data_IF_669117904749
#
_entry.id   IF_669117904749
#
_cell.length_a   1.000
_cell.length_b   1.000
_cell.length_c   1.000
_cell.angle_alpha   90.00
_cell.angle_beta   90.00
_cell.angle_gamma   90.00
#
_symmetry.space_group_name_H-M   'P 1'
#
loop_
_entity.id
_entity.type
_entity.pdbx_description
1 polymer ?
#
# COMPACT_ATOMS: atom_id res chain seq x y z
N UNK A 1 -0.89 8.59 -4.91
CA UNK A 1 -0.83 9.94 -4.37
C UNK A 1 0.88 9.28 -3.17
N UNK A 2 1.94 10.04 -2.99
CA UNK A 2 3.28 9.69 -2.64
C UNK A 2 3.77 10.26 -1.00
N UNK A 3 4.16 9.61 -0.03
CA UNK A 3 4.16 10.22 1.03
C UNK A 3 2.67 10.66 1.64
N UNK A 4 2.53 12.12 2.47
CA UNK A 4 1.33 12.96 2.43
C UNK A 4 1.03 13.04 1.75
N UNK A 5 1.12 13.09 0.03
CA UNK A 5 0.25 12.74 -1.11
C UNK A 5 -0.44 11.87 -1.10
N UNK A 6 0.04 10.77 -0.52
CA UNK A 6 -0.86 9.71 -0.43
C UNK A 6 -1.71 9.44 0.68
N UNK A 7 -1.78 9.99 1.70
CA UNK A 7 -2.71 10.61 2.59
C UNK A 7 -3.91 11.39 2.09
N UNK A 8 -3.41 12.28 1.57
CA UNK A 8 -4.08 13.34 0.85
C UNK A 8 -5.11 12.70 -0.18
N UNK A 9 -4.48 11.82 -0.81
CA UNK A 9 -5.26 10.99 -2.01
C UNK A 9 -6.32 10.22 -1.40
N UNK A 10 -6.27 9.74 -0.35
CA UNK A 10 -7.02 8.80 0.58
C UNK A 10 -8.37 9.81 1.13
N UNK A 11 -8.02 10.65 1.22
CA UNK A 11 -9.49 11.55 1.55
C UNK A 11 -9.88 12.25 0.30
N UNK A 12 -9.61 12.44 -0.74
CA UNK A 12 -9.97 12.75 -1.90
C UNK A 12 -10.76 11.07 -2.52
N UNK A 13 -9.88 10.58 -2.60
CA UNK A 13 -11.14 9.05 -3.27
C UNK A 13 -11.93 9.02 -2.70
N UNK A 14 -12.21 9.43 -0.91
CA UNK A 14 -13.36 8.84 -0.19
C UNK A 14 -14.83 10.04 -0.50
N UNK A 15 -13.99 11.44 -0.60
CA UNK A 15 -14.50 12.63 -0.94
C UNK A 15 -15.36 12.47 -2.27
N UNK A 16 -14.22 11.88 -3.35
CA UNK A 16 -15.03 11.60 -4.83
C UNK A 16 -16.11 10.72 -4.90
N UNK A 17 -15.90 9.63 -3.96
CA UNK A 17 -16.84 8.62 -3.84
C UNK A 17 -18.18 9.46 -3.31
N UNK A 18 -17.85 10.08 -2.36
CA UNK A 18 -19.55 10.80 -2.17
C UNK A 18 -20.19 11.76 -3.60
N UNK A 19 -19.47 12.24 -4.02
CA UNK A 19 -19.78 13.29 -5.37
C UNK A 19 -20.24 12.71 -6.41
N UNK A 20 -19.30 11.64 -7.03
CA UNK A 20 -19.64 10.84 -7.97
C UNK A 20 -20.72 9.96 -7.71
N UNK A 21 -20.62 9.17 -6.45
CA UNK A 21 -21.83 8.12 -6.24
C UNK A 21 -21.24 6.76 -6.24
N UNK A 22 -22.18 5.47 -5.88
CA UNK A 22 -22.21 4.32 -5.83
C UNK A 22 -21.26 3.65 -6.96
N UNK A 23 -21.90 4.29 -8.07
CA UNK A 23 -21.35 3.21 -9.77
C UNK A 23 -20.13 3.39 -10.09
N UNK A 24 -19.62 4.97 -9.73
CA UNK A 24 -18.11 5.55 -10.05
C UNK A 24 -17.15 4.33 -9.67
N UNK A 25 -16.06 4.24 -10.90
CA UNK A 25 -15.22 2.94 -10.18
C UNK A 25 -13.99 4.13 -9.73
N UNK A 26 -13.45 3.80 -8.91
CA UNK A 26 -12.26 4.66 -7.88
C UNK A 26 -11.65 3.71 -7.61
N UNK A 27 -10.20 3.71 -8.21
CA UNK A 27 -8.82 3.06 -7.91
C UNK A 27 -7.77 3.97 -7.23
N UNK A 28 -7.76 3.55 -5.83
CA UNK A 28 -6.33 4.50 -5.46
C UNK A 28 -5.09 3.91 -5.56
N UNK A 29 -4.30 4.53 -5.39
CA UNK A 29 -2.35 3.90 -5.04
C UNK A 29 -2.18 5.31 -4.27
N UNK A 30 -1.48 4.34 -3.47
CA UNK A 30 -0.37 5.37 -2.19
C UNK A 30 1.04 4.47 -2.33
N UNK A 31 2.38 5.00 -1.89
CA UNK A 31 3.41 4.98 -2.10
C UNK A 31 3.67 5.11 -0.69
N UNK A 32 4.24 4.61 0.40
CA UNK A 32 4.23 5.28 1.92
C UNK A 32 3.67 6.11 2.31
N UNK A 33 2.54 5.65 2.23
CA UNK A 33 1.46 6.68 2.64
C UNK A 33 1.37 6.79 4.51
N UNK A 34 1.26 7.71 5.23
CA UNK A 34 1.29 7.47 6.72
C UNK A 34 -0.61 7.38 7.14
N UNK A 35 -0.55 6.92 7.92
CA UNK A 35 -1.61 6.80 8.19
C UNK A 35 -2.73 8.07 8.41
N UNK A 36 -4.04 7.97 7.95
CA UNK A 36 -4.96 9.13 7.91
C UNK A 36 -6.50 9.53 8.99
N UNK A 37 -6.62 8.35 9.67
CA UNK A 37 -7.85 8.36 10.36
C UNK A 37 -8.17 7.37 11.36
N UNK A 38 -9.02 7.47 12.10
CA UNK A 38 -8.69 6.19 13.26
C UNK A 38 -9.53 4.86 11.90
N UNK A 39 -10.12 4.25 13.76
CA UNK A 39 -10.72 2.16 13.20
C UNK A 39 -11.91 2.71 12.15
N UNK A 40 -12.54 3.89 13.00
CA UNK A 40 -14.23 3.92 12.12
C UNK A 40 -14.01 5.22 11.14
N UNK A 41 -12.83 5.88 10.54
CA UNK A 41 -12.29 6.31 9.01
C UNK A 41 -11.99 4.95 8.42
N UNK A 42 -10.98 3.99 8.82
CA UNK A 42 -10.26 3.21 8.30
C UNK A 42 -11.70 1.96 7.76
N UNK A 43 -12.85 1.74 8.94
CA UNK A 43 -14.00 1.05 7.94
C UNK A 43 -14.74 1.58 6.92
N UNK A 44 -15.14 2.41 7.33
CA UNK A 44 -15.76 3.96 6.10
C UNK A 44 -15.23 3.56 4.96
N UNK A 45 -13.66 3.82 5.04
CA UNK A 45 -13.00 4.10 3.83
C UNK A 45 -12.99 2.71 3.01
N UNK A 46 -12.79 1.60 3.20
CA UNK A 46 -12.41 0.13 2.86
C UNK A 46 -13.83 -0.13 2.24
N UNK A 47 -15.33 0.11 2.94
CA UNK A 47 -16.01 0.00 2.39
C UNK A 47 -16.71 0.93 1.03
N UNK A 48 -16.08 2.02 1.14
CA UNK A 48 -16.67 3.03 0.07
C UNK A 48 -15.61 2.87 -1.05
N UNK A 49 -14.10 2.73 -1.17
CA UNK A 49 -13.15 2.89 -1.73
C UNK A 49 -12.49 1.49 -1.53
N UNK A 50 -13.00 0.14 -2.01
CA UNK A 50 -12.17 -0.97 -1.99
C UNK A 50 -11.20 -1.68 -2.95
N UNK A 51 -11.08 -0.71 -3.95
CA UNK A 51 -9.77 -0.38 -5.17
C UNK A 51 -8.69 -0.17 -4.25
N UNK A 52 -8.29 -0.10 -3.09
CA UNK A 52 -7.10 1.35 -2.74
C UNK A 52 -6.05 0.15 -2.31
N UNK A 53 -4.84 0.60 -2.75
CA UNK A 53 -3.62 -0.19 -2.86
C UNK A 53 -2.63 0.71 -1.99
N UNK A 54 -2.23 0.27 -0.69
CA UNK A 54 -0.74 1.03 -0.04
C UNK A 54 0.09 0.31 -0.33
N UNK A 55 0.96 0.33 -0.97
CA UNK A 55 2.39 0.12 -1.40
C UNK A 55 3.06 0.57 -0.26
N UNK A 56 3.78 -0.55 0.20
CA UNK A 56 5.20 -0.10 1.23
C UNK A 56 6.17 -0.79 1.37
N UNK A 57 7.14 0.30 1.15
CA UNK A 57 8.42 -0.58 0.93
C UNK A 57 9.07 -0.75 1.81
N UNK A 58 9.41 -2.28 2.46
CA UNK A 58 9.37 -3.42 3.36
C UNK A 58 10.05 -2.51 4.82
N UNK A 59 11.23 -1.76 4.42
CA UNK A 59 11.77 -0.80 5.57
C UNK A 59 11.68 0.56 5.57
N UNK A 60 10.69 1.26 5.17
CA UNK A 60 9.76 2.71 5.18
C UNK A 60 9.25 2.64 6.31
N UNK A 61 9.77 3.36 7.30
CA UNK A 61 8.98 3.90 9.00
C UNK A 61 7.93 5.01 8.66
N UNK A 62 7.73 5.99 7.62
CA UNK A 62 7.03 6.56 7.85
C UNK A 62 5.84 6.12 7.52
N UNK A 63 5.38 4.72 6.68
CA UNK A 63 4.46 4.06 6.31
C UNK A 63 3.79 3.59 7.95
N UNK A 64 4.75 3.59 8.80
CA UNK A 64 3.89 3.26 10.48
C UNK A 64 3.52 4.61 11.08
N UNK A 65 3.46 5.58 10.57
CA UNK A 65 2.93 6.75 11.33
C UNK A 65 1.42 7.21 10.69
N UNK A 66 1.58 8.52 11.52
CA UNK A 66 0.80 8.17 13.32
C UNK A 66 0.80 6.94 13.68
N UNK A 67 1.06 6.02 14.97
CA UNK A 67 0.57 4.63 15.64
C UNK A 67 -0.57 4.50 16.08
N UNK A 68 -1.06 3.67 16.20
CA UNK A 68 -2.09 2.72 17.06
C UNK A 68 -1.96 2.53 18.32
N UNK A 69 -3.54 3.33 19.04
CA UNK A 69 -4.26 2.63 18.32
C UNK A 69 -5.37 3.88 18.02
N UNK A 70 -4.65 5.25 17.97
CA UNK A 70 -5.53 6.27 17.37
C UNK A 70 -5.15 6.28 16.12
N UNK A 71 -4.98 5.71 15.37
CA UNK A 71 -4.75 5.49 13.66
C UNK A 71 -4.51 4.31 13.26
N UNK A 72 -5.68 4.56 12.30
CA UNK A 72 -5.02 2.78 11.54
C UNK A 72 -5.45 3.25 10.23
N UNK A 73 -5.02 2.18 9.54
CA UNK A 73 -4.81 2.24 7.78
C UNK A 73 -5.92 1.54 7.11
N UNK A 74 -6.18 2.30 6.05
CA UNK A 74 -7.26 2.13 5.39
C UNK A 74 -6.46 1.32 3.96
N UNK A 75 -7.81 0.84 3.46
CA UNK A 75 -6.72 0.26 1.73
C UNK A 75 -6.15 -1.27 2.38
N UNK A 76 -5.79 -1.68 0.75
CA UNK A 76 -5.06 -3.38 1.46
C UNK A 76 -3.67 -2.78 1.08
N UNK A 77 -2.93 -3.88 2.29
CA UNK A 77 -1.07 -3.47 2.04
C UNK A 77 -0.72 -4.26 1.54
N UNK A 78 -0.12 -3.52 0.18
CA UNK A 78 1.30 -4.45 -0.76
C UNK A 78 2.44 -4.39 -0.16
N UNK A 79 3.23 -5.08 0.23
CA UNK A 79 4.38 -4.68 0.43
C UNK A 79 5.53 -5.36 -0.49
N UNK A 80 6.32 -4.48 -0.99
CA UNK A 80 7.48 -4.38 -2.12
C UNK A 80 9.03 -4.59 -1.17
N UNK A 81 9.69 -5.08 -1.76
CA UNK A 81 11.25 -4.73 -1.71
C UNK A 81 12.01 -4.97 -2.69
N UNK A 82 13.06 -4.82 -2.70
CA UNK A 82 14.06 -4.84 -3.46
C UNK A 82 14.69 -5.98 -3.80
N UNK A 83 14.42 -7.46 -3.76
CA UNK A 83 14.65 -8.54 -3.98
C UNK A 83 13.89 -8.96 -4.78
N UNK A 84 12.47 -8.15 -5.29
CA UNK A 84 11.48 -8.73 -6.10
C UNK A 84 10.50 -9.03 -5.23
N UNK A 85 10.78 -9.29 -4.31
CA UNK A 85 8.97 -10.06 -3.44
C UNK A 85 8.05 -9.09 -3.27
N UNK A 86 6.62 -9.34 -4.09
CA UNK A 86 5.75 -8.55 -3.23
C UNK A 86 4.73 -9.20 -2.79
N UNK A 87 4.29 -9.06 -1.92
CA UNK A 87 3.40 -9.24 -0.83
C UNK A 87 2.04 -8.70 -0.78
N UNK A 88 0.79 -8.64 -1.17
CA UNK A 88 -0.82 -8.40 -1.08
C UNK A 88 -1.27 -9.26 0.14
N UNK A 89 -1.99 -8.50 1.08
CA UNK A 89 -2.30 -8.27 2.20
C UNK A 89 -1.88 -9.11 3.35
N UNK A 90 -0.52 -8.85 3.89
CA UNK A 90 -0.16 -9.89 4.84
C UNK A 90 -1.11 -10.17 6.09
N UNK A 91 -0.99 -11.28 6.52
CA UNK A 91 -1.93 -12.03 7.65
C UNK A 91 -1.21 -11.36 8.91
N UNK A 92 -1.88 -11.72 10.06
CA UNK A 92 -1.87 -10.79 11.00
C UNK A 92 -0.82 -11.45 11.53
N UNK A 93 -0.18 -12.62 11.76
CA UNK A 93 1.05 -13.54 12.08
C UNK A 93 1.97 -12.33 11.58
N UNK A 94 2.00 -12.54 10.26
CA UNK A 94 2.80 -11.87 9.49
C UNK A 94 3.32 -10.42 9.80
N UNK A 95 1.94 -9.63 10.33
CA UNK A 95 2.44 -8.51 10.81
C UNK A 95 3.01 -8.62 12.07
N UNK A 96 3.10 -9.16 12.67
CA UNK A 96 3.36 -9.29 14.02
C UNK A 96 4.99 -9.37 14.24
N UNK A 97 5.06 -10.45 13.62
CA UNK A 97 6.60 -11.27 13.48
C UNK A 97 7.23 -10.49 12.38
N UNK A 98 7.07 -9.34 11.74
CA UNK A 98 7.77 -8.54 11.06
C UNK A 98 9.14 -8.08 11.93
N UNK A 99 10.06 -7.41 10.75
CA UNK A 99 11.54 -6.40 11.62
C UNK A 99 10.58 -5.46 11.56
N UNK A 100 11.08 -4.52 12.48
CA UNK A 100 10.90 -3.15 12.40
C UNK A 100 11.11 -1.93 10.76
N UNK A 101 10.21 -1.44 10.79
CA UNK A 101 11.21 -0.09 9.72
C UNK A 101 11.79 0.79 10.07
N UNK A 102 12.87 0.89 9.27
CA UNK A 102 13.76 2.36 10.24
C UNK A 102 13.93 3.05 9.34
N UNK A 103 13.89 3.33 8.02
CA UNK A 103 14.70 3.79 6.90
C UNK A 103 13.65 4.91 6.48
N UNK A 104 14.12 6.30 6.56
CA UNK A 104 13.49 7.54 5.93
C UNK A 104 13.98 7.16 4.66
N UNK A 105 15.22 6.81 4.07
CA UNK A 105 16.12 6.84 2.70
C UNK A 105 14.45 5.93 1.60
N UNK A 106 14.11 4.86 2.43
CA UNK A 106 13.67 3.95 1.83
C UNK A 106 12.03 4.40 1.60
N UNK A 107 11.91 5.73 2.07
CA UNK A 107 10.73 6.42 1.81
C UNK A 107 10.68 7.06 0.50
N UNK A 108 11.72 7.53 0.04
CA UNK A 108 11.91 8.05 -1.55
C UNK A 108 10.72 7.35 -2.44
N UNK A 109 10.22 8.17 -3.27
CA UNK A 109 9.09 7.63 -4.48
C UNK A 109 10.01 6.57 -5.34
N UNK A 110 11.69 7.14 -5.65
CA UNK A 110 12.41 6.83 -6.77
C UNK A 110 12.69 5.44 -5.99
N UNK A 111 12.60 4.86 -4.96
CA UNK A 111 12.88 3.57 -4.60
C UNK A 111 11.93 2.48 -4.28
N UNK A 112 11.11 3.50 -3.78
CA UNK A 112 9.21 2.37 -4.62
C UNK A 112 9.47 2.14 -5.87
N UNK A 113 9.62 2.72 -7.02
CA UNK A 113 9.54 2.68 -8.54
C UNK A 113 10.72 1.35 -8.84
N UNK A 114 11.84 1.48 -7.89
CA UNK A 114 13.03 0.47 -8.26
C UNK A 114 12.73 -0.33 -7.65
N UNK A 115 11.65 -1.01 -6.14
CA UNK A 115 11.38 -2.39 -6.49
C UNK A 115 10.46 -2.77 -6.82
N UNK A 116 9.77 -1.57 -7.06
CA UNK A 116 8.22 -2.53 -8.53
C UNK A 116 8.95 -2.83 -9.63
N UNK A 117 9.75 -2.24 -10.14
CA UNK A 117 10.17 -2.50 -11.40
C UNK A 117 10.94 -4.33 -11.24
N UNK A 118 11.84 -4.24 -9.93
CA UNK A 118 12.24 -5.97 -9.98
C UNK A 118 11.44 -6.59 -9.38
N UNK A 119 10.09 -6.17 -8.53
CA UNK A 119 9.01 -6.89 -8.44
C UNK A 119 8.48 -7.86 -10.01
N UNK A 120 7.95 -6.43 -11.14
CA UNK A 120 7.56 -7.14 -11.97
C UNK A 120 8.46 -7.40 -12.95
N UNK A 121 9.91 -7.39 -12.92
CA UNK A 121 10.67 -8.70 -13.75
C UNK A 121 10.81 -9.87 -13.18
N UNK A 122 10.27 -10.18 -11.58
CA UNK A 122 10.36 -11.53 -11.29
C UNK A 122 9.18 -11.94 -11.42
N UNK A 123 8.21 -11.36 -11.37
CA UNK A 123 7.12 -11.94 -11.99
C UNK A 123 6.81 -11.94 -13.62
N UNK A 124 7.62 -11.57 -14.50
CA UNK A 124 7.84 -11.55 -15.62
C UNK A 124 8.62 -13.31 -15.80
N UNK A 125 9.54 -13.39 -15.35
CA UNK A 125 10.62 -14.66 -14.64
C UNK A 125 9.78 -15.56 -14.88
N UNK A 126 9.00 -15.41 -13.91
CA UNK A 126 8.00 -16.58 -13.03
C UNK A 126 7.16 -16.71 -13.76
N UNK A 127 6.44 -16.29 -14.94
CA UNK A 127 5.47 -16.56 -15.55
C UNK A 127 6.29 -16.91 -17.08
N UNK A 128 7.29 -16.65 -17.33
CA UNK A 128 7.87 -17.45 -18.30
C UNK A 128 8.07 -18.84 -17.97
N UNK A 129 9.02 -19.31 -17.21
CA UNK A 129 9.19 -20.52 -16.36
C UNK A 129 7.92 -21.38 -16.48
N UNK A 130 6.78 -20.82 -15.65
CA UNK A 130 5.46 -21.47 -16.16
C UNK A 130 4.93 -22.06 -17.30
N UNK A 131 5.51 -20.84 -18.64
CA UNK A 131 4.96 -21.90 -19.81
C UNK A 131 6.02 -22.64 -20.63
N UNK A 132 7.12 -22.76 -19.75
CA UNK A 132 7.56 -24.27 -20.44
C UNK A 132 7.52 -25.36 -19.60
N UNK A 133 7.09 -25.66 -18.57
CA UNK A 133 5.98 -26.33 -17.99
C UNK A 133 4.67 -27.19 -18.15
N UNK A 134 4.44 -26.68 -19.24
CA UNK A 134 3.14 -26.91 -19.75
C UNK A 134 3.32 -27.57 -21.20
#
# INVERSE_FOLDING_TARGET
GHSLGGALAQLLALDARRVLGPRATISMYSFGAPRVGNRAFAHLYNYAVPQSFRVVLRNDVVSTLPGPPFYMHGGQEVIVDYRGNLKCDPSFVEKVFRPARRSIRDHLLRNYLVALDRCAAAAAAAAAASRFDA
#
